data_IF_018688980243
#
_entry.id   IF_018688980243
#
_cell.length_a   1.000
_cell.length_b   1.000
_cell.length_c   1.000
_cell.angle_alpha   90.00
_cell.angle_beta   90.00
_cell.angle_gamma   90.00
#
_symmetry.space_group_name_H-M   'P 1'
#
loop_
_entity.id
_entity.type
_entity.pdbx_description
1 polymer ?
#
# COMPACT_ATOMS: atom_id res chain seq x y z
N UNK A 1 19.52 8.48 -2.60
CA UNK A 1 18.22 7.93 -1.99
C UNK A 1 17.37 7.08 -2.27
N UNK A 2 16.98 6.57 -1.01
CA UNK A 2 15.89 5.15 -1.44
C UNK A 2 14.55 5.65 -2.50
N UNK A 3 14.43 5.09 -3.41
CA UNK A 3 12.84 5.88 -3.64
C UNK A 3 11.80 4.49 -3.41
N UNK A 4 10.84 5.05 -3.39
CA UNK A 4 9.99 4.16 -2.91
C UNK A 4 8.86 3.58 -4.43
N UNK A 5 8.73 2.47 -4.79
CA UNK A 5 8.29 1.96 -6.02
C UNK A 5 6.77 2.83 -5.70
N UNK A 6 6.31 2.91 -7.08
CA UNK A 6 5.30 3.29 -7.44
C UNK A 6 3.90 2.70 -6.76
N UNK A 7 3.85 1.08 -6.49
CA UNK A 7 2.76 0.68 -5.77
C UNK A 7 2.98 1.22 -4.09
N UNK A 8 4.08 1.05 -3.46
CA UNK A 8 4.44 1.29 -2.13
C UNK A 8 3.64 2.64 -2.07
N UNK A 9 3.84 3.68 -3.82
CA UNK A 9 3.29 5.17 -2.65
C UNK A 9 1.32 5.31 -3.20
N UNK A 10 1.17 4.22 -3.54
CA UNK A 10 -0.11 4.05 -3.95
C UNK A 10 -0.88 3.63 -2.70
N UNK A 11 -0.15 2.72 -2.28
CA UNK A 11 -0.65 1.49 -1.10
C UNK A 11 -0.81 2.19 0.02
N UNK A 12 0.94 2.93 0.36
CA UNK A 12 0.40 4.04 1.60
C UNK A 12 -0.66 5.28 1.69
N UNK A 13 -0.84 5.58 0.27
CA UNK A 13 -2.09 6.45 0.02
C UNK A 13 -3.14 5.94 0.47
N UNK A 14 -3.69 5.04 -0.12
CA UNK A 14 -4.95 3.91 0.53
C UNK A 14 -5.01 3.61 1.57
N UNK A 15 -3.62 3.19 2.43
CA UNK A 15 -3.86 2.95 3.51
C UNK A 15 -3.91 3.96 4.85
N UNK A 16 -3.76 5.63 4.54
CA UNK A 16 -4.02 6.71 5.03
C UNK A 16 -4.84 7.06 5.14
N UNK A 17 -5.66 6.75 3.73
CA UNK A 17 -6.80 7.15 3.65
C UNK A 17 -8.11 6.17 4.73
N UNK A 18 -7.74 5.14 4.73
CA UNK A 18 -8.45 3.80 6.17
C UNK A 18 -8.35 4.06 6.85
N UNK A 19 -7.21 4.87 7.55
CA UNK A 19 -6.87 5.60 8.89
C UNK A 19 -8.05 6.73 8.94
N UNK A 20 -7.93 7.46 7.64
CA UNK A 20 -8.68 8.86 8.20
C UNK A 20 -10.04 8.18 8.71
N UNK A 21 -10.76 7.38 7.51
CA UNK A 21 -12.02 7.02 7.88
C UNK A 21 -12.53 6.48 9.51
N UNK A 22 -11.16 5.41 9.77
CA UNK A 22 -10.98 4.39 10.91
C UNK A 22 -10.01 4.58 11.68
N UNK A 23 -9.93 5.77 12.06
CA UNK A 23 -8.53 6.55 13.12
C UNK A 23 -8.34 5.26 14.43
N UNK A 24 -9.35 4.32 14.89
CA UNK A 24 -8.74 3.19 15.44
C UNK A 24 -7.97 1.86 14.95
N UNK A 25 -7.63 1.93 13.70
CA UNK A 25 -7.11 1.13 12.64
C UNK A 25 -5.21 1.49 12.76
N UNK A 26 -4.96 0.58 12.88
CA UNK A 26 -3.06 0.72 13.07
C UNK A 26 -2.85 0.59 11.90
N UNK A 27 -1.63 1.45 11.40
CA UNK A 27 -1.31 1.36 9.99
C UNK A 27 -0.67 -0.07 9.42
N UNK A 28 -0.32 -0.55 9.79
CA UNK A 28 -0.25 -2.06 9.62
C UNK A 28 -1.56 -2.92 9.19
N UNK A 29 -2.45 -2.85 9.57
CA UNK A 29 -3.46 -3.52 9.19
C UNK A 29 -4.28 -2.81 8.16
N UNK A 30 -4.04 -1.34 8.03
CA UNK A 30 -4.59 -0.31 6.92
C UNK A 30 -3.60 -0.92 5.47
N UNK A 31 -2.53 -1.20 5.77
CA UNK A 31 -1.54 -1.64 4.51
C UNK A 31 -2.08 -2.85 4.16
N UNK A 32 -2.25 -3.68 4.78
CA UNK A 32 -2.72 -5.39 4.72
C UNK A 32 -4.30 -5.08 4.22
N UNK A 33 -5.03 -4.53 4.27
CA UNK A 33 -6.19 -4.18 3.62
C UNK A 33 -6.02 -3.36 2.39
N UNK A 34 -5.22 -2.46 2.11
CA UNK A 34 -4.84 -1.68 1.20
C UNK A 34 -4.22 -3.15 -0.48
N UNK A 35 -3.31 -3.55 0.25
CA UNK A 35 -3.10 -4.87 -0.98
C UNK A 35 -3.83 -5.82 -0.81
N UNK A 36 -5.02 -6.00 0.03
CA UNK A 36 -6.27 -6.86 -0.51
C UNK A 36 -6.96 -6.53 -1.15
N UNK A 37 -7.10 -5.10 -1.14
CA UNK A 37 -7.80 -4.42 -2.06
C UNK A 37 -8.00 -4.33 -3.13
N UNK A 38 -6.00 -4.66 -3.57
CA UNK A 38 -5.96 -3.64 -4.82
C UNK A 38 -4.89 -4.47 -5.16
N UNK A 39 -5.24 -6.04 -5.54
CA UNK A 39 -3.58 -6.85 -6.22
C UNK A 39 -3.25 -6.78 -7.35
N UNK A 40 -3.95 -5.84 -7.90
CA UNK A 40 -3.12 -5.49 -9.36
C UNK A 40 -1.60 -4.80 -8.80
N UNK A 41 -1.98 -4.01 -7.47
CA UNK A 41 -0.75 -3.20 -7.26
C UNK A 41 0.43 -4.21 -6.81
N UNK A 42 0.26 -5.19 -5.95
CA UNK A 42 0.81 -6.10 -5.83
C UNK A 42 1.75 -6.73 -6.69
N UNK A 43 1.38 -6.83 -8.16
CA UNK A 43 1.83 -7.17 -9.55
C UNK A 43 3.04 -6.28 -9.80
N UNK A 44 2.50 -5.36 -9.36
CA UNK A 44 3.19 -3.89 -10.48
C UNK A 44 4.47 -4.01 -9.49
N UNK A 45 4.57 -3.71 -7.92
CA UNK A 45 5.15 -4.23 -7.09
C UNK A 45 6.33 -5.41 -7.28
N UNK A 46 5.94 -6.23 -7.85
CA UNK A 46 6.92 -7.58 -7.77
C UNK A 46 7.54 -7.31 -9.06
N UNK A 47 7.33 -6.41 -9.94
CA UNK A 47 7.90 -6.45 -11.13
C UNK A 47 8.21 -4.97 -10.91
N UNK A 48 8.50 -3.46 -10.12
CA UNK A 48 9.14 -3.09 -10.22
C UNK A 48 10.37 -3.33 -9.47
N UNK A 49 10.21 -4.66 -8.60
CA UNK A 49 11.38 -4.94 -8.23
C UNK A 49 12.37 -5.70 -8.87
N UNK A 50 12.06 -5.72 -9.81
CA UNK A 50 12.78 -6.89 -10.81
C UNK A 50 12.95 -8.02 -10.75
N UNK A 51 12.06 -8.67 -10.32
CA UNK A 51 11.93 -10.38 -10.29
C UNK A 51 11.55 -10.75 -12.23
#
# INVERSE_FOLDING_TARGET
AVKKSAAEGKIDAIAKGLIEKDPSMPYNMALAKAWEAHPELMAEYEDEAGY
#
